data_IF_286788611349
#
_entry.id   IF_286788611349
#
_cell.length_a   1.000
_cell.length_b   1.000
_cell.length_c   1.000
_cell.angle_alpha   90.00
_cell.angle_beta   90.00
_cell.angle_gamma   90.00
#
_symmetry.space_group_name_H-M   'P 1'
#
loop_
_entity.id
_entity.type
_entity.pdbx_description
1 polymer ?
#
# COMPACT_ATOMS: atom_id res chain seq x y z
N UNK A 1 8.13 6.67 9.00
CA UNK A 1 6.45 6.55 7.67
C UNK A 1 5.69 6.50 9.52
N UNK A 2 5.76 5.36 9.98
CA UNK A 2 4.54 5.37 11.10
C UNK A 2 3.94 6.48 11.90
N UNK A 3 4.52 7.02 12.27
CA UNK A 3 3.99 8.58 12.52
C UNK A 3 2.98 9.31 11.06
N UNK A 4 3.82 9.66 10.42
CA UNK A 4 3.26 10.12 9.30
C UNK A 4 1.79 9.42 8.69
N UNK A 5 1.62 7.97 8.95
CA UNK A 5 0.36 7.07 8.54
C UNK A 5 0.10 7.24 10.14
N UNK A 6 -0.16 7.61 11.25
CA UNK A 6 -0.81 7.96 12.29
C UNK A 6 -1.48 9.41 12.26
N UNK A 7 -0.93 10.31 11.95
CA UNK A 7 -1.35 11.70 11.70
C UNK A 7 -2.33 11.69 10.50
N UNK A 8 -2.46 10.86 9.73
CA UNK A 8 -3.46 10.42 8.38
C UNK A 8 -4.74 9.92 8.56
N UNK A 9 -4.63 9.05 9.43
CA UNK A 9 -5.98 8.33 10.38
C UNK A 9 -5.53 7.03 10.33
N UNK A 10 -4.24 6.10 10.15
CA UNK A 10 -4.39 4.69 10.67
C UNK A 10 -4.58 4.81 12.03
N UNK A 11 -4.25 3.63 12.01
CA UNK A 11 -4.52 2.81 13.69
C UNK A 11 -3.13 2.09 13.85
N UNK A 12 -2.90 2.51 14.64
CA UNK A 12 -1.55 1.83 15.35
C UNK A 12 -0.69 0.45 14.56
N UNK A 13 -1.19 -0.25 14.55
CA UNK A 13 -0.77 -1.42 14.09
C UNK A 13 -0.91 -1.25 12.82
N UNK A 14 -1.76 -0.46 11.87
CA UNK A 14 -1.98 -0.39 10.80
C UNK A 14 -0.76 0.02 9.79
N UNK A 15 -0.98 1.43 10.88
CA UNK A 15 0.29 2.44 10.69
C UNK A 15 1.51 2.04 10.23
N UNK A 16 2.17 0.77 11.76
CA UNK A 16 3.59 -0.03 11.40
C UNK A 16 3.42 -0.65 10.27
N UNK A 17 2.38 -1.59 10.03
CA UNK A 17 2.49 -2.43 8.68
C UNK A 17 2.43 -2.13 7.59
N UNK A 18 1.68 -0.74 7.48
CA UNK A 18 2.06 0.37 6.55
C UNK A 18 3.70 0.83 6.05
N UNK A 19 3.80 1.09 7.17
CA UNK A 19 5.67 1.64 7.32
C UNK A 19 6.71 0.05 6.47
N UNK A 20 6.25 -0.90 7.08
CA UNK A 20 7.07 -2.40 6.76
C UNK A 20 6.44 -2.19 5.33
N UNK A 21 5.34 -2.07 5.05
CA UNK A 21 5.23 -2.65 3.07
C UNK A 21 5.68 -1.90 2.52
N UNK A 22 5.98 -0.32 2.81
CA UNK A 22 6.50 0.82 1.93
C UNK A 22 8.06 0.45 2.02
N UNK A 23 8.43 -0.19 3.10
CA UNK A 23 10.08 -0.57 3.06
C UNK A 23 10.46 -1.66 1.85
N UNK A 24 9.58 -2.69 2.27
CA UNK A 24 9.91 -4.04 1.51
C UNK A 24 9.49 -3.22 -0.07
N UNK A 25 8.70 -2.45 -0.72
CA UNK A 25 8.17 -1.97 -1.84
C UNK A 25 9.76 -1.03 -2.67
N UNK A 26 10.29 -0.31 -1.25
CA UNK A 26 11.49 -0.01 -1.70
C UNK A 26 12.76 -0.94 -1.70
N UNK A 27 12.40 -1.48 -1.29
CA UNK A 27 14.10 -2.82 -1.15
C UNK A 27 13.85 -3.74 -2.47
N UNK A 28 12.50 -3.69 -2.72
CA UNK A 28 12.54 -5.06 -4.01
C UNK A 28 12.51 -4.50 -5.42
N UNK A 29 11.67 -2.91 -5.30
CA UNK A 29 11.33 -2.05 -6.54
C UNK A 29 12.17 -1.03 -6.64
N UNK A 30 11.92 -0.23 -5.75
CA UNK A 30 12.34 1.09 -6.04
C UNK A 30 13.48 1.92 -5.09
N UNK A 31 14.62 1.71 -4.87
CA UNK A 31 15.53 1.62 -3.73
C UNK A 31 15.80 3.00 -3.24
N UNK A 32 15.10 3.85 -4.52
CA UNK A 32 15.58 5.47 -4.38
C UNK A 32 13.83 6.09 -3.93
N UNK A 33 12.67 5.44 -3.77
CA UNK A 33 11.66 5.51 -3.19
C UNK A 33 11.84 6.44 -1.90
N UNK A 34 11.66 7.36 -2.04
CA UNK A 34 11.62 8.57 -0.24
C UNK A 34 9.71 8.81 0.58
N UNK A 35 9.94 8.60 1.53
CA UNK A 35 9.02 9.03 2.58
C UNK A 35 8.70 9.99 1.48
N UNK A 36 8.72 11.38 1.88
CA UNK A 36 7.72 12.04 0.37
C UNK A 36 7.08 11.74 -0.61
N UNK A 37 7.42 10.97 -1.75
CA UNK A 37 7.24 10.75 -2.67
C UNK A 37 6.02 9.50 -2.34
N UNK A 38 6.46 8.54 -1.41
CA UNK A 38 5.38 7.87 -1.06
C UNK A 38 3.66 8.61 -0.66
N UNK A 39 4.17 9.71 0.03
CA UNK A 39 3.10 10.40 0.84
C UNK A 39 2.63 11.38 0.01
N UNK A 40 3.52 11.71 -1.34
CA UNK A 40 2.90 12.35 -2.63
C UNK A 40 1.48 11.08 -2.67
N UNK A 41 1.83 10.05 -3.50
CA UNK A 41 1.02 9.38 -3.79
C UNK A 41 0.21 9.00 -2.75
N UNK A 42 0.17 8.76 -1.14
CA UNK A 42 -0.82 8.73 -0.46
C UNK A 42 -1.90 9.69 -0.34
N UNK A 43 -1.35 10.90 -0.77
CA UNK A 43 -1.94 12.53 -0.76
C UNK A 43 -3.14 12.39 -2.14
N UNK A 44 -2.53 11.81 -2.91
CA UNK A 44 -3.35 11.93 -4.57
C UNK A 44 -4.43 10.97 -4.00
N UNK A 45 -4.48 9.74 -3.43
CA UNK A 45 -5.54 8.87 -3.08
C UNK A 45 -7.08 9.33 -2.68
N UNK A 46 -7.63 10.97 -2.44
CA UNK A 46 -8.26 11.80 -2.00
C UNK A 46 -9.70 11.18 -2.00
N UNK A 47 -9.64 10.06 -2.89
CA UNK A 47 -10.91 9.59 -3.66
C UNK A 47 -11.72 8.28 -2.15
N UNK A 48 -10.92 8.30 -1.56
CA UNK A 48 -11.17 7.53 -0.35
C UNK A 48 -11.25 7.91 0.86
N UNK A 49 -12.07 7.46 1.59
CA UNK A 49 -12.09 7.89 2.86
C UNK A 49 -11.59 7.58 4.11
N UNK A 50 -11.24 6.08 4.02
CA UNK A 50 -10.61 4.87 4.52
C UNK A 50 -9.00 5.04 4.51
N UNK A 51 -7.92 5.01 5.32
CA UNK A 51 -6.54 5.09 5.47
C UNK A 51 -6.09 3.94 4.71
N UNK A 52 -6.43 2.61 4.67
CA UNK A 52 -6.12 1.37 4.17
C UNK A 52 -6.39 1.35 2.62
N UNK A 53 -7.45 1.69 2.02
CA UNK A 53 -7.84 2.14 0.78
C UNK A 53 -7.15 3.32 -0.06
N UNK A 54 -6.88 4.44 0.48
CA UNK A 54 -6.07 5.32 0.03
C UNK A 54 -4.34 4.58 -0.05
N UNK A 55 -3.81 4.12 0.77
CA UNK A 55 -2.75 3.30 0.85
C UNK A 55 -2.73 2.08 -0.06
N UNK A 56 -3.78 1.25 -0.24
CA UNK A 56 -3.61 0.16 -1.20
C UNK A 56 -3.35 1.12 -2.89
N UNK A 57 -4.50 1.95 -3.10
CA UNK A 57 -4.46 3.02 -4.13
C UNK A 57 -2.84 3.30 -4.24
N UNK A 58 -2.15 4.14 -3.64
CA UNK A 58 -0.89 4.23 -3.50
C UNK A 58 -0.01 3.66 -3.79
N UNK A 59 0.12 2.22 -3.01
CA UNK A 59 0.78 0.68 -3.49
C UNK A 59 0.41 0.76 -5.19
N UNK A 60 -0.81 1.18 -5.61
CA UNK A 60 -1.09 0.56 -6.76
C UNK A 60 -0.50 1.45 -8.24
N UNK A 61 -0.56 2.98 -7.59
CA UNK A 61 0.29 3.80 -8.52
C UNK A 61 1.69 3.89 -8.51
N UNK A 62 2.51 3.48 -7.22
CA UNK A 62 3.76 3.02 -7.30
C UNK A 62 4.06 2.10 -7.79
N UNK A 63 3.46 0.80 -7.86
CA UNK A 63 3.55 -0.48 -8.77
C UNK A 63 3.47 0.06 -10.14
N UNK A 64 2.46 0.66 -10.54
CA UNK A 64 1.88 0.81 -12.40
C UNK A 64 2.86 1.69 -12.82
N UNK A 65 3.48 2.55 -11.77
CA UNK A 65 4.72 3.49 -12.68
C UNK A 65 5.95 3.05 -12.16
N UNK A 66 6.50 1.76 -11.93
CA UNK A 66 7.79 0.60 -11.50
C UNK A 66 7.36 0.06 -11.82
N UNK A 67 8.22 -0.48 -14.19
CA UNK A 67 8.18 -1.01 -14.77
C UNK A 67 8.55 -2.25 -14.30
N UNK A 68 9.29 -2.56 -13.54
CA UNK A 68 9.39 -4.04 -12.95
C UNK A 68 8.64 -4.98 -11.67
N UNK A 69 7.58 -3.89 -11.18
CA UNK A 69 6.60 -4.18 -10.31
C UNK A 69 5.49 -4.60 -10.98
N UNK A 70 5.41 -6.52 -11.23
CA UNK A 70 4.32 -6.85 -11.87
C UNK A 70 2.86 -7.17 -11.10
N UNK A 71 3.33 -6.83 -9.55
CA UNK A 71 2.21 -7.64 -8.59
C UNK A 71 2.43 -6.75 -7.37
N UNK A 72 1.87 -5.89 -7.58
CA UNK A 72 1.66 -4.59 -6.27
C UNK A 72 0.91 -5.59 -4.53
N UNK A 73 0.13 -6.53 -4.64
CA UNK A 73 -0.56 -7.06 -3.70
C UNK A 73 -0.10 -7.47 -2.35
N UNK A 74 1.14 -7.99 -2.85
CA UNK A 74 2.45 -7.84 -1.07
C UNK A 74 2.46 -7.41 -0.81
N UNK A 75 2.38 -5.79 -1.27
CA UNK A 75 2.91 -4.74 -0.62
C UNK A 75 1.50 -4.13 -0.04
N UNK A 76 0.57 -4.29 -0.32
CA UNK A 76 -0.80 -3.62 0.08
C UNK A 76 -0.99 -4.37 1.58
N UNK A 77 -2.05 -3.35 2.20
CA UNK A 77 -2.58 -3.44 3.45
C UNK A 77 -4.05 -4.63 3.81
N UNK A 78 -4.98 -4.11 2.81
CA UNK A 78 -5.54 -5.35 2.30
C UNK A 78 -4.71 -6.44 1.57
N UNK A 79 -4.93 -6.88 2.93
CA UNK A 79 -4.71 -8.93 2.32
C UNK A 79 -5.36 -9.87 1.36
N UNK A 80 -5.45 -10.64 0.94
CA UNK A 80 -6.54 -11.26 0.55
C UNK A 80 -7.46 -11.87 2.05
N UNK A 81 -8.06 -10.75 1.97
CA UNK A 81 -9.28 -11.58 2.98
C UNK A 81 -9.70 -13.28 2.96
N UNK A 82 -9.81 -13.20 3.87
CA UNK A 82 -10.25 -15.02 3.66
C UNK A 82 -11.22 -15.13 3.05
N UNK A 83 -12.11 -14.88 2.17
CA UNK A 83 -12.82 -13.99 0.90
C UNK A 83 -11.73 -13.69 -0.44
N UNK A 84 -10.53 -13.85 -0.61
CA UNK A 84 -10.20 -13.45 -1.66
C UNK A 84 -10.16 -14.92 -2.37
N UNK A 85 -11.59 -15.04 -3.21
CA UNK A 85 -11.76 -15.87 -4.41
C UNK A 85 -11.69 -17.52 -3.72
N UNK A 86 -12.26 -17.78 -3.22
CA UNK A 86 -12.50 -19.12 -2.67
C UNK A 86 -12.88 -19.66 -4.04
N UNK A 87 -11.57 -20.86 -4.48
CA UNK A 87 -11.18 -21.95 -5.19
C UNK A 87 -12.64 -22.24 -6.04
N UNK A 88 -13.56 -22.25 -5.31
CA UNK A 88 -14.86 -23.17 -5.36
C UNK A 88 -15.92 -22.03 -6.15
N UNK A 89 -15.62 -21.15 -6.13
CA UNK A 89 -17.01 -19.82 -6.94
C UNK A 89 -16.17 -19.77 -7.94
N UNK A 90 -15.81 -21.36 -9.03
CA UNK A 90 -15.47 -21.23 -9.89
C UNK A 90 -15.60 -22.07 -10.82
N UNK A 91 -16.41 -23.49 -10.58
CA UNK A 91 -16.91 -24.55 -11.63
C UNK A 91 -17.66 -24.65 -11.76
#
# INVERSE_FOLDING_TARGET
MTDAFLDRGAEATTARTAAERVAAFRDDHEEELTAEGFLDYLAAAETYDSFDHRFDHAVGELAAANEDCTDSRPYRLAGFDELAADPDIGA
#
